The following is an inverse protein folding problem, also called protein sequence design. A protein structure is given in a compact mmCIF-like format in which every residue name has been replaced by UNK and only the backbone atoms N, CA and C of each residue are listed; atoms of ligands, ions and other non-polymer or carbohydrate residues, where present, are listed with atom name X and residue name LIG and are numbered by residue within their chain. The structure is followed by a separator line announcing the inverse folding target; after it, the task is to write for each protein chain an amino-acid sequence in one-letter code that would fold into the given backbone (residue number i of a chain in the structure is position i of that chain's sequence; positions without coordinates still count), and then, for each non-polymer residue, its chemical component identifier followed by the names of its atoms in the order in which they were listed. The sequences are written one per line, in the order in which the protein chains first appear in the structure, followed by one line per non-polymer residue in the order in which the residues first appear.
data_IF_163764533921
#
_entry.id   IF_163764533921
#
_cell.length_a   1.000
_cell.length_b   1.000
_cell.length_c   1.000
_cell.angle_alpha   90.00
_cell.angle_beta   90.00
_cell.angle_gamma   90.00
#
_symmetry.space_group_name_H-M   'P 1'
#
loop_
_entity.id
_entity.type
_entity.pdbx_description
1 polymer ?
#
# COMPACT_ATOMS: atom_id res chain seq x y z
N UNK A 1 -4.54 3.13 -6.38
CA UNK A 1 -3.18 3.95 -5.03
C UNK A 1 -2.95 5.27 -5.55
N UNK A 2 -2.59 5.84 -6.83
CA UNK A 2 -2.94 7.34 -6.94
C UNK A 2 -4.02 8.23 -6.37
N UNK A 3 -4.95 7.51 -6.98
CA UNK A 3 -6.42 8.24 -6.33
C UNK A 3 -6.52 7.81 -5.30
N UNK A 4 -6.44 7.25 -4.60
CA UNK A 4 -6.07 7.48 -2.81
C UNK A 4 -5.27 8.57 -2.08
N UNK A 5 -4.19 8.58 -2.97
CA UNK A 5 -3.10 10.08 -2.48
C UNK A 5 -3.54 11.38 -2.60
N UNK A 6 -4.23 11.17 -4.19
CA UNK A 6 -4.82 12.57 -4.56
C UNK A 6 -6.20 13.12 -3.88
N UNK A 7 -6.99 12.00 -3.44
CA UNK A 7 -7.84 12.42 -2.14
C UNK A 7 -7.16 13.11 -0.85
N UNK A 8 -6.35 12.28 -0.53
CA UNK A 8 -5.67 12.90 0.96
C UNK A 8 -5.03 14.24 0.72
N UNK A 9 -4.80 14.00 -0.59
CA UNK A 9 -3.59 15.89 -0.69
C UNK A 9 -4.62 16.74 -0.29
N UNK A 10 -5.92 16.74 -0.61
CA UNK A 10 -6.95 17.72 -0.05
C UNK A 10 -7.26 17.95 0.66
N UNK A 11 -6.94 17.05 1.74
CA UNK A 11 -7.57 18.06 3.22
C UNK A 11 -6.01 17.26 4.23
N UNK A 12 -4.91 16.58 3.79
CA UNK A 12 -4.07 16.47 4.98
C UNK A 12 -2.84 17.29 5.17
N UNK A 13 -2.59 18.47 3.88
CA UNK A 13 -1.61 19.65 4.06
C UNK A 13 -0.48 19.18 3.94
N UNK A 14 -0.26 17.94 3.02
CA UNK A 14 1.17 16.98 2.47
C UNK A 14 0.96 17.72 1.40
N UNK A 15 2.43 18.46 1.19
CA UNK A 15 2.93 19.14 -0.06
C UNK A 15 3.31 17.74 -1.56
N UNK A 16 3.62 16.77 -0.48
CA UNK A 16 3.70 16.01 -1.45
C UNK A 16 3.22 15.07 -1.58
N UNK A 17 1.96 15.24 -1.87
CA UNK A 17 0.68 14.24 -2.30
C UNK A 17 0.73 14.92 -3.38
N UNK A 18 1.26 15.54 -4.84
CA UNK A 18 1.23 15.61 -6.11
C UNK A 18 1.62 14.33 -6.69
N UNK A 19 0.93 15.04 -8.28
CA UNK A 19 1.39 13.77 -9.06
C UNK A 19 2.69 13.38 -9.93
N UNK A 20 3.30 14.29 -9.51
CA UNK A 20 4.77 14.21 -9.84
C UNK A 20 5.63 13.32 -9.15
N UNK A 21 5.61 13.53 -7.37
CA UNK A 21 6.00 13.44 -6.28
C UNK A 21 4.80 11.66 -6.24
N UNK A 22 3.77 11.34 -6.40
CA UNK A 22 3.36 10.16 -6.33
C UNK A 22 3.66 9.47 -7.47
N UNK A 23 3.81 9.54 -8.36
CA UNK A 23 4.77 8.55 -9.64
C UNK A 23 6.21 8.61 -9.11
N UNK A 24 7.41 9.27 -8.81
CA UNK A 24 8.42 9.37 -8.17
C UNK A 24 8.19 8.13 -7.11
N UNK A 25 7.34 8.67 -5.86
CA UNK A 25 6.96 7.51 -4.89
C UNK A 25 6.81 5.87 -5.44
N UNK A 26 6.09 5.90 -6.45
CA UNK A 26 5.53 4.50 -7.06
C UNK A 26 6.46 3.72 -8.16
N UNK A 27 7.52 4.53 -8.75
CA UNK A 27 8.78 4.12 -8.73
C UNK A 27 9.96 3.68 -8.61
N UNK A 28 9.99 4.28 -6.67
CA UNK A 28 11.37 3.85 -6.18
C UNK A 28 10.50 2.45 -5.29
N UNK A 29 9.31 2.66 -5.04
CA UNK A 29 8.46 1.27 -4.30
C UNK A 29 8.83 -0.26 -5.51
N UNK A 30 8.71 0.13 -6.87
CA UNK A 30 8.71 -1.16 -7.55
C UNK A 30 10.23 -1.29 -7.84
N UNK A 31 11.33 -0.53 -7.72
CA UNK A 31 12.54 -0.40 -7.66
C UNK A 31 13.24 -1.16 -6.82
N UNK A 32 13.13 -0.38 -5.59
CA UNK A 32 13.70 -0.55 -4.14
C UNK A 32 12.97 -1.52 -3.00
N UNK A 33 11.30 -1.51 -3.02
CA UNK A 33 10.72 -1.90 -2.20
C UNK A 33 10.03 -3.39 -2.55
N UNK A 34 10.15 -3.76 -3.85
CA UNK A 34 9.23 -4.82 -4.31
C UNK A 34 10.32 -5.97 -4.43
N UNK A 35 11.42 -5.47 -4.75
CA UNK A 35 12.75 -7.25 -4.68
C UNK A 35 12.74 -7.52 -3.04
N UNK A 36 12.39 -6.75 -1.95
CA UNK A 36 12.52 -6.99 -0.91
C UNK A 36 11.27 -7.84 -0.22
N UNK A 37 10.28 -7.32 -0.79
CA UNK A 37 8.99 -8.11 -0.60
C UNK A 37 8.99 -9.35 -1.18
N UNK A 38 9.78 -9.45 -2.51
CA UNK A 38 9.55 -10.90 -3.41
C UNK A 38 10.62 -11.83 -2.53
N UNK A 39 11.76 -11.12 -1.89
CA UNK A 39 13.23 -12.05 -1.10
C UNK A 39 12.13 -12.43 0.46
N UNK A 40 11.04 -12.26 0.92
CA UNK A 40 10.50 -12.01 2.19
C UNK A 40 9.27 -13.07 1.91
N UNK A 41 8.74 -13.49 0.18
CA UNK A 41 7.88 -13.67 0.46
C UNK A 41 7.14 -14.76 1.39
N UNK A 42 7.75 -15.85 1.37
CA UNK A 42 7.67 -17.19 1.92
C UNK A 42 7.41 -16.85 3.69
N UNK A 43 7.40 -15.64 4.08
CA UNK A 43 7.57 -15.15 5.37
C UNK A 43 6.58 -14.41 5.44
N UNK A 44 5.52 -13.75 4.49
CA UNK A 44 5.04 -13.03 4.16
C UNK A 44 3.23 -13.54 4.01
N UNK A 45 2.50 -12.68 4.63
CA UNK A 45 0.92 -13.04 4.06
C UNK A 45 0.54 -11.94 3.55
N UNK A 46 0.27 -11.97 2.01
CA UNK A 46 -0.39 -11.10 1.01
C UNK A 46 -1.76 -10.69 1.01
N UNK A 47 -1.76 -9.62 1.26
CA UNK A 47 -3.73 -9.52 1.11
C UNK A 47 -4.19 -8.13 0.53
N UNK A 48 -4.80 -8.30 -0.54
CA UNK A 48 -5.73 -7.40 -1.22
C UNK A 48 -6.00 -6.47 -0.90
N UNK A 49 -5.34 -4.86 -1.04
CA UNK A 49 -6.03 -4.19 -0.64
C UNK A 49 -6.82 -3.00 -1.53
N UNK A 50 -7.67 -3.65 -2.44
CA UNK A 50 -8.61 -3.36 -3.52
C UNK A 50 -9.84 -2.65 -2.68
N UNK A 51 -10.13 -3.89 -1.91
CA UNK A 51 -12.00 -3.67 -1.12
C UNK A 51 -12.25 -2.20 -0.03
N UNK A 52 -13.12 -2.34 0.28
CA UNK A 52 -12.99 -1.39 1.40
C UNK A 52 -12.15 -1.63 2.76
N UNK A 53 -12.23 -0.44 3.36
CA UNK A 53 -11.53 -0.59 4.61
C UNK A 53 -11.54 -1.95 5.99
N UNK A 54 -13.25 -2.57 5.99
CA UNK A 54 -13.28 -3.10 6.66
C UNK A 54 -13.40 -4.84 6.12
N UNK A 55 -13.19 -4.74 5.00
CA UNK A 55 -13.29 -5.77 4.04
C UNK A 55 -11.73 -6.43 4.44
N UNK A 56 -10.88 -5.26 3.83
CA UNK A 56 -9.57 -5.57 4.22
C UNK A 56 -9.37 -5.74 5.41
N UNK A 57 -9.47 -5.04 6.33
CA UNK A 57 -9.25 -5.87 7.55
C UNK A 57 -10.04 -7.07 8.70
N UNK A 58 -10.74 -7.53 7.59
CA UNK A 58 -11.12 -8.58 8.03
C UNK A 58 -10.02 -10.40 7.48
N UNK A 59 -10.05 -9.72 6.22
CA UNK A 59 -8.88 -10.25 5.84
C UNK A 59 -7.55 -10.54 6.67
N UNK A 60 -6.93 -9.28 7.33
CA UNK A 60 -5.86 -9.07 8.37
C UNK A 60 -6.15 -9.72 9.30
N UNK A 61 -7.09 -9.79 9.87
CA UNK A 61 -7.72 -11.07 11.01
C UNK A 61 -7.54 -12.29 11.24
N UNK A 62 -8.33 -12.59 9.84
CA UNK A 62 -7.94 -14.14 9.11
C UNK A 62 -6.52 -14.39 9.10
N UNK A 63 -5.63 -13.38 8.12
CA UNK A 63 -4.25 -14.29 7.89
C UNK A 63 -3.70 -14.47 9.66
N UNK A 64 -3.90 -13.78 10.46
CA UNK A 64 -3.32 -12.96 11.78
C UNK A 64 -3.54 -14.28 12.97
N UNK A 65 -4.91 -14.21 12.75
CA UNK A 65 -5.66 -15.46 13.79
C UNK A 65 -5.09 -16.98 13.17
N UNK A 66 -4.63 -17.31 11.72
CA UNK A 66 -4.23 -18.82 11.38
C UNK A 66 -2.84 -19.02 11.77
N UNK A 67 -1.84 -18.02 12.33
CA UNK A 67 -0.90 -18.33 12.83
C UNK A 67 -0.79 -18.88 14.12
#
# INVERSE_FOLDING_TARGET
MVQRLLHRAKTSGRVDDNEETIKKRLATFHKHSKPVIDYYKDKCSTIVALSSPDEVFAEVKKSLDAI
#
